data_IF_736032939831
#
_entry.id   IF_736032939831
#
_cell.length_a   1.000
_cell.length_b   1.000
_cell.length_c   1.000
_cell.angle_alpha   90.00
_cell.angle_beta   90.00
_cell.angle_gamma   90.00
#
_symmetry.space_group_name_H-M   'P 1'
#
loop_
_entity.id
_entity.type
_entity.pdbx_description
1 polymer ?
#
# COMPACT_ATOMS: atom_id res chain seq x y z
N UNK A 1 -13.97 4.07 -11.45
CA UNK A 1 -14.11 4.72 -9.86
C UNK A 1 -12.79 4.79 -9.73
N UNK A 2 -13.11 6.06 -9.27
CA UNK A 2 -11.25 6.55 -8.50
C UNK A 2 -11.20 6.06 -7.56
N UNK A 3 -9.62 5.71 -6.88
CA UNK A 3 -9.23 5.12 -5.56
C UNK A 3 -8.74 5.88 -4.86
N UNK A 4 -8.91 6.07 -3.50
CA UNK A 4 -8.88 7.34 -2.77
C UNK A 4 -7.34 6.46 -1.81
N UNK A 5 -6.49 7.18 -1.75
CA UNK A 5 -5.56 6.67 -0.15
C UNK A 5 -5.28 8.19 0.45
N UNK A 6 -5.55 7.26 1.89
CA UNK A 6 -5.22 8.46 2.87
C UNK A 6 -3.82 7.86 3.62
N UNK A 7 -2.89 8.50 3.65
CA UNK A 7 -1.66 8.55 4.33
C UNK A 7 -2.00 8.89 6.31
N UNK A 8 -1.99 7.82 6.64
CA UNK A 8 -2.26 7.93 7.79
C UNK A 8 -1.29 8.08 9.42
N UNK A 9 -1.38 9.23 9.41
CA UNK A 9 -0.52 9.66 10.48
C UNK A 9 -0.40 9.81 11.61
N UNK A 10 0.36 10.59 12.88
CA UNK A 10 -0.24 10.28 14.20
C UNK A 10 -1.08 11.81 14.41
N UNK A 11 -2.04 11.09 15.12
CA UNK A 11 -3.46 12.44 15.00
C UNK A 11 -3.26 14.06 15.17
N UNK A 12 -1.41 14.66 15.22
CA UNK A 12 -1.12 15.96 15.61
C UNK A 12 -1.14 16.35 14.12
N UNK A 13 -0.63 15.29 13.33
CA UNK A 13 -0.68 16.13 11.68
C UNK A 13 -1.53 16.13 10.91
N UNK A 14 -1.14 16.88 9.65
CA UNK A 14 -2.38 17.11 8.32
C UNK A 14 -2.54 15.62 7.88
N UNK A 15 -3.88 15.64 7.66
CA UNK A 15 -3.90 14.38 6.63
C UNK A 15 -3.28 14.30 5.28
N UNK A 16 -2.71 13.28 4.52
CA UNK A 16 -2.12 13.86 3.17
C UNK A 16 -3.36 12.46 2.52
N UNK A 17 -4.09 13.22 1.39
CA UNK A 17 -4.74 12.11 0.23
C UNK A 17 -4.51 12.22 -0.69
N UNK A 18 -4.86 11.30 -1.95
CA UNK A 18 -4.05 11.08 -3.02
C UNK A 18 -5.14 10.33 -3.46
N UNK A 19 -5.38 10.74 -4.67
CA UNK A 19 -6.52 10.13 -5.51
C UNK A 19 -6.07 9.99 -7.06
N UNK A 20 -6.53 8.59 -6.99
CA UNK A 20 -6.06 8.05 -8.35
C UNK A 20 -6.67 7.46 -8.99
N UNK A 21 -7.01 7.77 -10.60
CA UNK A 21 -8.03 7.35 -11.58
C UNK A 21 -7.86 6.09 -11.93
N UNK A 22 -8.96 5.26 -12.20
CA UNK A 22 -9.14 3.76 -12.40
C UNK A 22 -8.38 3.07 -13.26
N UNK A 23 -8.28 3.96 -14.17
CA UNK A 23 -6.85 3.38 -15.34
C UNK A 23 -5.72 3.61 -14.80
N UNK A 24 -5.44 4.77 -14.19
CA UNK A 24 -3.46 4.72 -13.81
C UNK A 24 -3.74 3.73 -12.21
N UNK A 25 -4.47 3.65 -11.95
CA UNK A 25 -4.86 2.67 -10.24
C UNK A 25 -4.70 0.99 -10.80
N UNK A 26 -4.79 0.61 -12.07
CA UNK A 26 -5.10 -0.65 -12.67
C UNK A 26 -3.67 -1.18 -13.40
N UNK A 27 -2.82 0.12 -13.79
CA UNK A 27 -1.43 0.18 -14.16
C UNK A 27 -0.91 -0.31 -13.12
N UNK A 28 -0.82 0.83 -11.88
CA UNK A 28 0.20 0.88 -10.66
C UNK A 28 0.06 -0.94 -9.97
N UNK A 29 -1.43 -1.18 -9.56
CA UNK A 29 -1.17 -3.07 -9.33
C UNK A 29 -0.85 -3.51 -10.33
N UNK A 30 -0.88 -3.46 -11.42
CA UNK A 30 -0.05 -4.35 -12.53
C UNK A 30 1.39 -4.46 -12.41
N UNK A 31 1.83 -3.15 -12.26
CA UNK A 31 3.32 -3.12 -11.99
C UNK A 31 4.05 -4.10 -10.18
N UNK A 32 2.85 -3.25 -9.46
CA UNK A 32 3.57 -3.70 -8.31
C UNK A 32 3.61 -5.10 -8.06
N UNK A 33 2.08 -5.51 -8.99
CA UNK A 33 2.22 -7.21 -8.82
C UNK A 33 3.48 -8.06 -10.01
N UNK A 34 3.76 -7.28 -10.92
CA UNK A 34 4.98 -7.84 -11.97
C UNK A 34 6.37 -7.58 -10.42
N UNK A 35 6.34 -6.63 -9.69
CA UNK A 35 7.61 -6.31 -9.07
C UNK A 35 7.43 -6.92 -7.53
N UNK A 36 6.80 -7.50 -7.73
CA UNK A 36 6.22 -8.60 -6.04
C UNK A 36 6.01 -8.21 -5.01
N UNK A 37 5.77 -6.90 -5.28
CA UNK A 37 4.84 -6.10 -3.85
C UNK A 37 3.62 -6.69 -3.94
N UNK A 38 3.09 -7.20 -4.20
CA UNK A 38 1.40 -7.98 -3.89
C UNK A 38 2.01 -9.67 -3.80
N UNK A 39 0.83 -9.21 -2.73
CA UNK A 39 0.85 -11.30 -2.30
C UNK A 39 -0.73 -11.13 -2.40
N UNK A 40 -0.78 -12.58 -2.95
CA UNK A 40 -1.94 -13.24 -2.51
C UNK A 40 -2.17 -14.02 -1.17
N UNK A 41 -2.45 -13.12 -0.74
CA UNK A 41 -2.92 -13.62 1.23
C UNK A 41 -4.48 -14.04 0.87
N UNK A 42 -5.06 -15.45 1.73
CA UNK A 42 -6.19 -15.65 1.88
C UNK A 42 -7.41 -14.25 2.32
N UNK A 43 -8.09 -14.10 2.00
CA UNK A 43 -9.07 -12.93 2.48
C UNK A 43 -9.73 -12.63 4.12
N UNK A 44 -9.00 -11.86 5.34
CA UNK A 44 -9.71 -12.24 6.24
C UNK A 44 -11.13 -11.69 6.63
N UNK A 45 -11.54 -12.32 7.11
CA UNK A 45 -13.39 -12.03 7.23
C UNK A 45 -13.70 -10.78 7.56
N UNK A 46 -13.02 -9.60 8.28
CA UNK A 46 -12.75 -8.32 8.77
C UNK A 46 -11.76 -7.08 8.18
N UNK A 47 -11.83 -6.21 7.95
CA UNK A 47 -11.03 -4.91 7.51
C UNK A 47 -10.97 -4.46 8.78
N UNK A 48 -9.55 -3.82 8.75
CA UNK A 48 -8.42 -3.14 10.11
C UNK A 48 -9.60 -2.12 11.06
N UNK A 49 -9.38 -2.00 12.31
CA UNK A 49 -10.01 -1.31 13.23
C UNK A 49 -9.94 0.05 12.38
N UNK A 50 -11.13 0.97 12.79
CA UNK A 50 -11.04 2.66 12.61
C UNK A 50 -10.54 2.97 13.85
N UNK A 51 -10.42 2.50 14.59
CA UNK A 51 -10.22 2.83 15.99
C UNK A 51 -8.35 2.81 16.13
N UNK A 52 -7.51 4.04 16.34
CA UNK A 52 -6.07 3.97 17.01
C UNK A 52 -5.43 2.69 17.72
N UNK A 53 -6.43 2.14 18.40
CA UNK A 53 -5.75 1.50 19.56
C UNK A 53 -6.14 0.02 19.05
N UNK A 54 -7.30 -0.15 18.60
CA UNK A 54 -7.23 -1.60 17.84
C UNK A 54 -6.99 -1.85 17.02
N UNK A 55 -6.47 -1.02 16.07
CA UNK A 55 -5.95 -0.85 14.92
C UNK A 55 -4.30 -1.56 15.25
N UNK A 56 -3.66 -0.42 16.45
CA UNK A 56 -2.18 -0.98 17.12
C UNK A 56 -2.82 -2.31 17.49
N UNK A 57 -3.04 -3.06 17.95
CA UNK A 57 -3.85 -4.29 18.35
C UNK A 57 -3.62 -5.63 17.28
N UNK A 58 -4.71 -4.80 16.08
CA UNK A 58 -4.55 -5.79 14.60
C UNK A 58 -3.74 -5.64 14.76
N UNK A 59 -3.10 -4.96 14.47
CA UNK A 59 -1.38 -4.54 13.16
C UNK A 59 -0.20 -5.53 14.59
N UNK A 60 -0.51 -5.35 15.78
CA UNK A 60 0.67 -6.71 16.67
C UNK A 60 -0.16 -8.28 16.52
N UNK A 61 -0.97 -8.06 16.41
CA UNK A 61 -1.56 -9.82 16.03
C UNK A 61 -1.48 -10.11 15.08
N UNK A 62 -1.79 -9.27 13.75
CA UNK A 62 -1.15 -9.99 12.39
C UNK A 62 0.49 -10.43 11.87
N UNK A 63 1.29 -11.09 13.10
CA UNK A 63 2.30 -10.54 13.39
C UNK A 63 3.26 -11.53 12.45
N UNK A 64 2.61 -12.37 11.53
CA UNK A 64 3.52 -12.80 10.01
C UNK A 64 4.37 -11.96 9.38
N UNK A 65 5.41 -12.14 9.11
CA UNK A 65 6.43 -11.13 8.67
C UNK A 65 5.82 -11.09 7.28
N UNK A 66 5.37 -9.94 6.73
CA UNK A 66 4.81 -10.09 5.91
C UNK A 66 5.64 -10.06 4.02
N UNK A 67 5.52 -10.59 3.74
CA UNK A 67 6.42 -10.40 1.79
C UNK A 67 6.43 -9.76 0.86
N UNK A 68 4.72 -9.04 1.46
CA UNK A 68 4.23 -7.75 0.53
C UNK A 68 3.22 -6.97 0.94
N UNK A 69 2.36 -6.39 0.23
CA UNK A 69 0.71 -5.71 0.53
C UNK A 69 -0.36 -6.91 0.23
N UNK A 70 -0.95 -6.83 0.90
CA UNK A 70 -2.11 -8.44 0.60
C UNK A 70 -2.88 -7.56 -1.21
N UNK A 71 -3.37 -8.40 -1.87
CA UNK A 71 -3.74 -7.89 -3.14
C UNK A 71 -5.23 -7.56 -2.41
N UNK A 72 -6.26 -8.21 -1.68
CA UNK A 72 -7.49 -7.86 -1.46
C UNK A 72 -7.56 -6.42 -0.56
N UNK A 73 -6.26 -5.91 -0.16
CA UNK A 73 -6.39 -4.28 0.94
C UNK A 73 -6.26 -3.44 -0.66
N UNK A 74 -5.73 -3.92 -1.72
CA UNK A 74 -5.72 -2.71 -2.77
C UNK A 74 -6.83 -2.86 -4.17
N UNK A 75 -7.62 -4.23 -4.00
CA UNK A 75 -8.83 -4.28 -4.64
C UNK A 75 -10.42 -4.52 -4.35
N UNK A 76 -10.07 -4.39 -2.97
CA UNK A 76 -11.21 -4.39 -2.11
C UNK A 76 -11.79 -2.98 -1.48
N UNK A 77 -13.02 -2.37 -1.81
CA UNK A 77 -13.44 -1.11 -1.27
C UNK A 77 -14.41 -1.24 0.31
N UNK A 78 -12.96 -1.76 1.24
CA UNK A 78 -13.39 -2.18 2.62
C UNK A 78 -12.57 -1.43 3.48
N UNK A 79 -11.91 0.02 3.53
CA UNK A 79 -11.16 1.24 4.24
C UNK A 79 -9.89 0.23 4.87
N UNK A 80 -9.15 -1.02 4.18
CA UNK A 80 -8.25 -1.47 4.50
C UNK A 80 -6.97 -0.66 4.78
N UNK A 81 -6.20 -0.86 5.84
CA UNK A 81 -4.94 -0.23 6.18
C UNK A 81 -3.91 -1.16 6.00
N UNK A 82 -3.15 -1.16 5.08
CA UNK A 82 -1.59 -1.36 4.54
C UNK A 82 -0.89 -1.01 5.62
N UNK A 83 -0.02 -1.61 6.24
CA UNK A 83 0.39 -1.53 7.20
C UNK A 83 1.93 -0.80 7.51
N UNK A 84 2.96 -0.42 7.80
CA UNK A 84 4.36 0.24 7.71
C UNK A 84 5.26 -1.14 7.26
N UNK A 85 5.17 -2.43 7.95
CA UNK A 85 5.60 -3.61 7.82
C UNK A 85 5.04 -3.95 6.50
N UNK A 86 3.65 -3.84 5.65
CA UNK A 86 3.68 -4.46 4.40
C UNK A 86 4.41 -3.53 3.30
N UNK A 87 4.34 -2.26 3.36
CA UNK A 87 4.64 -1.17 2.78
C UNK A 87 6.53 -1.41 2.53
N UNK A 88 6.89 -1.45 3.60
CA UNK A 88 8.32 -1.81 4.24
C UNK A 88 8.79 -3.20 3.25
N UNK A 89 8.08 -4.45 3.51
CA UNK A 89 8.09 -5.67 2.78
C UNK A 89 7.71 -5.51 1.39
N UNK A 90 6.83 -5.08 0.66
CA UNK A 90 6.54 -4.74 -0.80
C UNK A 90 7.94 -3.70 -1.71
N UNK A 91 8.37 -2.30 -0.70
CA UNK A 91 8.92 -1.46 -1.01
C UNK A 91 10.58 -2.68 -1.31
N UNK A 92 10.90 -3.47 -0.29
CA UNK A 92 11.80 -4.49 -0.54
C UNK A 92 11.91 -5.50 -1.60
N UNK A 93 10.97 -5.85 -2.15
CA UNK A 93 10.77 -6.84 -3.11
C UNK A 93 11.02 -5.67 -4.50
N UNK A 94 10.22 -4.65 -4.42
CA UNK A 94 10.50 -3.45 -5.79
C UNK A 94 12.22 -3.58 -5.25
N UNK A 95 12.64 -2.84 -4.64
CA UNK A 95 14.08 -2.49 -4.61
C UNK A 95 15.01 -3.62 -4.98
N UNK A 96 15.02 -4.75 -4.56
CA UNK A 96 15.30 -6.18 -5.63
C UNK A 96 15.21 -6.38 -6.77
N UNK A 97 14.81 -5.39 -7.67
CA UNK A 97 14.85 -5.49 -9.14
C UNK A 97 16.12 -4.66 -9.68
N UNK A 98 16.24 -4.84 -10.59
CA UNK A 98 17.28 -4.28 -11.42
C UNK A 98 16.82 -2.95 -11.91
N UNK A 99 17.61 -1.53 -11.70
CA UNK A 99 17.27 -0.49 -11.97
C UNK A 99 16.35 -0.10 -13.36
N UNK A 100 16.85 -1.24 -14.33
CA UNK A 100 16.48 -0.81 -15.43
C UNK A 100 14.79 -1.45 -15.73
N UNK A 101 14.78 -1.95 -15.13
CA UNK A 101 13.26 -2.74 -15.16
C UNK A 101 12.14 -2.10 -14.12
N UNK A 102 12.74 -0.97 -12.74
CA UNK A 102 12.10 -0.15 -12.03
C UNK A 102 12.23 0.94 -12.79
N UNK A 103 12.90 1.05 -13.61
CA UNK A 103 12.88 2.69 -14.97
C UNK A 103 12.04 2.24 -15.65
N UNK A 104 11.77 1.20 -16.06
CA UNK A 104 10.96 1.22 -17.22
C UNK A 104 9.03 1.23 -16.84
N UNK A 105 8.85 0.82 -15.51
CA UNK A 105 7.53 1.29 -14.85
C UNK A 105 7.66 3.07 -14.43
N UNK A 106 8.56 3.41 -14.29
CA UNK A 106 8.44 4.87 -14.24
C UNK A 106 7.66 5.44 -15.53
N UNK A 107 8.82 5.31 -16.59
CA UNK A 107 8.54 5.50 -18.01
C UNK A 107 7.29 5.42 -18.37
N UNK A 108 6.64 4.38 -17.97
CA UNK A 108 5.33 3.38 -18.72
C UNK A 108 4.57 4.33 -17.56
N UNK A 109 4.19 4.68 -16.54
CA UNK A 109 3.15 4.98 -15.46
C UNK A 109 3.40 5.75 -14.75
N UNK A 110 2.79 7.21 -15.92
CA UNK A 110 2.82 8.86 -15.29
C UNK A 110 2.74 9.32 -13.79
N UNK A 111 2.00 8.23 -13.04
CA UNK A 111 1.78 8.29 -11.60
C UNK A 111 3.20 7.33 -10.76
N UNK A 112 3.74 6.43 -11.32
CA UNK A 112 4.44 5.42 -10.65
C UNK A 112 5.68 5.99 -9.26
N UNK A 113 6.64 7.14 -9.76
CA UNK A 113 7.30 8.05 -9.05
C UNK A 113 6.59 8.41 -7.48
N UNK A 114 5.40 9.27 -7.93
CA UNK A 114 4.34 9.22 -6.92
C UNK A 114 3.70 8.38 -5.71
N UNK A 115 3.69 7.45 -6.42
CA UNK A 115 2.76 5.74 -5.80
C UNK A 115 4.17 5.63 -4.88
N UNK A 116 5.12 5.14 -5.29
CA UNK A 116 6.60 4.92 -5.10
C UNK A 116 6.84 5.58 -3.31
N UNK A 117 6.44 7.10 -3.81
CA UNK A 117 6.95 8.47 -2.77
C UNK A 117 5.83 7.85 -1.93
N UNK A 118 4.62 7.54 -2.03
CA UNK A 118 3.48 7.63 -0.70
C UNK A 118 3.66 6.17 -0.08
N UNK A 119 3.93 5.24 -0.65
CA UNK A 119 4.46 3.94 0.08
C UNK A 119 5.19 4.28 0.58
N UNK A 120 6.62 4.83 0.17
CA UNK A 120 7.48 5.61 0.87
C UNK A 120 7.42 5.75 2.42
N UNK A 121 6.55 7.10 2.13
CA UNK A 121 5.77 8.20 3.64
C UNK A 121 4.88 6.92 4.35
N UNK A 122 4.20 6.20 3.54
CA UNK A 122 3.16 4.87 4.39
C UNK A 122 4.12 4.49 5.40
N UNK A 123 5.34 3.97 4.63
CA UNK A 123 5.95 2.65 5.47
C UNK A 123 6.86 3.62 6.77
N UNK A 124 7.13 4.66 6.55
CA UNK A 124 7.52 5.64 7.44
C UNK A 124 6.38 6.58 8.86
N UNK A 125 5.02 6.11 8.49
CA UNK A 125 4.15 6.51 9.35
C UNK A 125 3.12 5.35 9.69
N UNK A 126 2.07 5.26 10.28
CA UNK A 126 0.90 4.52 10.39
C UNK A 126 0.60 3.70 9.73
N UNK A 127 0.76 3.74 8.51
CA UNK A 127 0.57 3.14 6.79
C UNK A 127 -0.33 3.67 6.44
N UNK A 128 -1.46 3.41 5.05
CA UNK A 128 -2.19 3.82 4.24
C UNK A 128 -3.23 3.13 4.32
N UNK A 129 -4.33 3.97 4.19
CA UNK A 129 -5.46 3.68 4.35
C UNK A 129 -6.12 3.42 2.92
N UNK A 130 -6.92 2.92 2.09
CA UNK A 130 -7.69 2.88 1.34
C UNK A 130 -9.15 2.66 1.52
N UNK A 131 -9.73 4.27 0.99
CA UNK A 131 -10.93 4.76 1.14
C UNK A 131 -11.60 4.30 -0.42
#
# INVERSE_FOLDING_TARGET
MNRTFRLEHHPVDASTTVVVDHFTYDRIVRAMDRHGMIHDLPYPEHPAPADPEERRAFLAATAAEPVGIPRHKLTVDAEWLITPRELTAALGAYYAHPIEQRNAADRAIDKWRPWIGLLLSGGNHLGIRCL
#
